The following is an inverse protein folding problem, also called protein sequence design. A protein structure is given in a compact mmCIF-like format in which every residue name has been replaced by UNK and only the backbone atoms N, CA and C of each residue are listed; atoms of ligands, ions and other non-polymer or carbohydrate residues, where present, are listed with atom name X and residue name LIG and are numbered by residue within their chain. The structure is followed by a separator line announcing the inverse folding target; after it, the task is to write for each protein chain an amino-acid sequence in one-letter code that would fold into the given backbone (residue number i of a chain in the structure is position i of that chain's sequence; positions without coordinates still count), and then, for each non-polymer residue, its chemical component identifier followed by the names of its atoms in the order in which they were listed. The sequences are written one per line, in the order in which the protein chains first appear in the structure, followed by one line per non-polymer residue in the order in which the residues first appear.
data_IF_153010374221
#
_entry.id   IF_153010374221
#
_cell.length_a   1.000
_cell.length_b   1.000
_cell.length_c   1.000
_cell.angle_alpha   90.00
_cell.angle_beta   90.00
_cell.angle_gamma   90.00
#
_symmetry.space_group_name_H-M   'P 1'
#
loop_
_entity.id
_entity.type
_entity.pdbx_description
1 polymer ?
#
# COMPACT_ATOMS: atom_id res chain seq x y z
N UNK A 1 -8.17 19.25 19.31
CA UNK A 1 -7.17 18.27 19.49
C UNK A 1 -6.87 17.28 18.78
N UNK A 2 -5.53 17.33 18.24
CA UNK A 2 -5.00 16.05 17.33
C UNK A 2 -4.39 15.30 18.34
N UNK A 3 -4.69 13.91 18.21
CA UNK A 3 -4.51 12.84 18.63
C UNK A 3 -3.67 12.01 17.70
N UNK A 4 -1.87 12.15 18.28
CA UNK A 4 -1.45 11.57 17.43
C UNK A 4 -1.41 9.94 17.46
N UNK A 5 -1.61 9.63 16.60
CA UNK A 5 -1.60 8.14 16.48
C UNK A 5 -0.52 7.29 15.64
N UNK A 6 0.40 6.90 16.80
CA UNK A 6 1.62 6.41 16.24
C UNK A 6 1.60 5.02 15.19
N UNK A 7 2.66 4.62 14.36
CA UNK A 7 2.57 3.83 13.62
C UNK A 7 1.65 2.68 13.75
N UNK A 8 1.03 2.28 12.74
CA UNK A 8 -0.08 1.41 13.27
C UNK A 8 0.68 -0.25 12.44
N UNK A 9 0.92 -0.68 13.86
CA UNK A 9 1.54 -2.33 13.18
C UNK A 9 0.05 -2.83 13.25
N UNK A 10 0.02 -3.83 12.70
CA UNK A 10 -1.55 -5.08 12.34
C UNK A 10 -1.89 -5.52 13.40
N UNK A 11 -1.32 -5.47 15.25
CA UNK A 11 -1.73 -6.07 15.92
C UNK A 11 -2.30 -5.48 16.90
N UNK A 12 -2.36 -3.63 16.85
CA UNK A 12 -3.34 -2.80 17.56
C UNK A 12 -4.35 -2.20 17.02
N UNK A 13 -5.11 -3.02 15.85
CA UNK A 13 -6.56 -2.03 14.99
C UNK A 13 -7.78 -2.27 15.97
N UNK A 14 -8.28 -1.66 16.69
CA UNK A 14 -9.96 -1.39 17.44
C UNK A 14 -10.84 -2.18 15.97
N UNK A 15 -11.28 -3.11 16.69
CA UNK A 15 -12.13 -3.70 15.70
C UNK A 15 -12.82 -3.45 14.57
N UNK A 16 -13.60 -1.97 15.40
CA UNK A 16 -14.15 -1.18 14.16
C UNK A 16 -13.59 -0.66 12.73
N UNK A 17 -12.05 -0.52 13.16
CA UNK A 17 -11.08 0.28 12.07
C UNK A 17 -11.15 -0.88 11.13
N UNK A 18 -11.09 -2.09 11.37
CA UNK A 18 -10.48 -3.12 10.78
C UNK A 18 -11.79 -3.77 9.61
N UNK A 19 -13.20 -3.35 10.60
CA UNK A 19 -14.53 -3.58 10.03
C UNK A 19 -14.95 -2.55 8.51
N UNK A 20 -14.52 -1.54 8.59
CA UNK A 20 -14.22 -0.34 8.10
C UNK A 20 -13.95 -0.69 6.65
N UNK A 21 -12.33 -1.01 7.17
CA UNK A 21 -11.53 -1.13 5.71
C UNK A 21 -11.82 -2.46 5.05
N UNK A 22 -12.66 -3.61 5.86
CA UNK A 22 -13.36 -4.88 4.83
C UNK A 22 -14.33 -4.49 4.01
N UNK A 23 -15.03 -3.23 4.58
CA UNK A 23 -16.22 -2.70 4.07
C UNK A 23 -15.80 -2.10 2.90
N UNK A 24 -15.31 -1.17 2.73
CA UNK A 24 -14.93 -0.25 1.77
C UNK A 24 -14.22 -1.40 0.77
N UNK A 25 -12.93 -2.36 1.58
CA UNK A 25 -12.40 -3.51 0.38
C UNK A 25 -13.30 -3.69 -0.37
N UNK A 26 -14.04 -4.46 -0.06
CA UNK A 26 -15.63 -5.59 -0.58
C UNK A 26 -16.06 -4.47 -1.60
N UNK A 27 -16.69 -3.44 -1.43
CA UNK A 27 -17.18 -2.29 -2.26
C UNK A 27 -16.34 -1.85 -3.32
N UNK A 28 -15.26 -1.39 -3.25
CA UNK A 28 -14.46 -1.51 -4.44
C UNK A 28 -14.05 -2.74 -5.28
N UNK A 29 -13.99 -4.35 -4.71
CA UNK A 29 -13.97 -5.54 -5.11
C UNK A 29 -15.12 -5.20 -6.17
N UNK A 30 -16.44 -5.26 -5.60
CA UNK A 30 -17.32 -5.89 -6.39
C UNK A 30 -17.74 -5.63 -7.69
N UNK A 31 -16.76 -4.07 -7.96
CA UNK A 31 -16.75 -3.62 -9.24
C UNK A 31 -18.33 -3.05 -9.69
N UNK A 32 -18.50 -2.44 -11.30
CA UNK A 32 -20.02 -2.34 -11.80
C UNK A 32 -20.58 -0.76 -11.02
N UNK A 33 -19.67 0.00 -9.49
CA UNK A 33 -20.45 1.04 -9.97
C UNK A 33 -19.69 2.35 -9.79
N UNK A 34 -20.33 3.27 -10.11
CA UNK A 34 -19.53 4.80 -9.80
C UNK A 34 -18.70 4.72 -9.04
N UNK A 35 -18.79 4.68 -7.96
CA UNK A 35 -18.04 4.40 -6.38
C UNK A 35 -16.69 3.79 -6.87
N UNK A 36 -16.97 2.86 -7.34
CA UNK A 36 -15.69 1.55 -7.46
C UNK A 36 -14.89 2.37 -7.96
N UNK A 37 -15.64 2.65 -9.80
CA UNK A 37 -14.70 3.14 -10.53
C UNK A 37 -13.72 4.53 -10.44
N UNK A 38 -14.16 5.67 -9.40
CA UNK A 38 -14.17 6.29 -8.75
C UNK A 38 -12.60 6.32 -8.27
N UNK A 39 -12.94 5.03 -7.24
CA UNK A 39 -11.49 4.61 -6.25
C UNK A 39 -10.70 4.36 -7.12
N UNK A 40 -11.36 3.59 -7.81
CA UNK A 40 -9.76 2.74 -8.63
C UNK A 40 -9.13 3.50 -9.56
N UNK A 41 -9.80 5.23 -10.16
CA UNK A 41 -9.06 5.90 -11.29
C UNK A 41 -9.48 6.86 -11.15
N UNK A 42 -9.88 8.28 -10.08
CA UNK A 42 -9.82 9.66 -9.57
C UNK A 42 -8.64 9.72 -9.56
N UNK A 43 -7.92 10.56 -10.10
CA UNK A 43 -7.03 11.84 -9.57
C UNK A 43 -7.40 12.54 -8.58
N UNK A 44 -8.35 13.37 -8.77
CA UNK A 44 -8.59 14.89 -8.23
C UNK A 44 -9.63 13.53 -6.51
N UNK A 45 -9.41 14.35 -5.83
CA UNK A 45 -10.74 14.05 -4.54
C UNK A 45 -11.87 14.26 -5.15
N UNK A 46 -12.77 13.10 -4.70
CA UNK A 46 -14.26 13.11 -5.04
C UNK A 46 -15.00 13.00 -3.42
N UNK A 47 -16.15 13.53 -3.75
CA UNK A 47 -17.38 13.15 -2.57
C UNK A 47 -18.15 12.14 -3.11
N UNK A 48 -18.20 11.31 -2.09
CA UNK A 48 -19.12 10.28 -2.29
C UNK A 48 -20.23 10.44 -1.38
N UNK A 49 -21.88 10.52 -1.48
CA UNK A 49 -22.71 10.47 -0.82
C UNK A 49 -23.82 8.97 -0.39
N UNK A 50 -23.62 8.43 0.36
CA UNK A 50 -24.51 7.12 0.52
C UNK A 50 -25.39 6.83 0.11
N UNK A 51 -26.37 7.70 0.84
CA UNK A 51 -27.64 7.78 0.91
C UNK A 51 -28.24 8.53 -1.04
N UNK A 52 -27.23 9.30 -1.66
CA UNK A 52 -27.54 9.62 -3.18
C UNK A 52 -26.57 8.21 -4.26
N UNK A 53 -26.18 7.22 -3.60
CA UNK A 53 -25.48 6.31 -4.42
C UNK A 53 -26.43 5.15 -4.14
N UNK A 54 -27.64 4.45 -5.39
CA UNK A 54 -28.68 3.76 -5.11
C UNK A 54 -27.82 2.66 -5.21
N UNK A 55 -27.21 2.72 -5.93
CA UNK A 55 -26.49 0.98 -6.18
C UNK A 55 -25.79 0.26 -4.73
N UNK A 56 -24.63 1.67 -4.59
CA UNK A 56 -23.80 0.95 -3.24
C UNK A 56 -25.08 0.96 -1.97
N UNK A 57 -25.85 1.98 -1.99
CA UNK A 57 -26.21 2.28 -0.60
C UNK A 57 -27.13 1.25 -0.13
N UNK A 58 -27.71 0.46 -1.79
CA UNK A 58 -28.47 -0.77 -1.75
C UNK A 58 -27.90 -1.95 -0.96
N UNK A 59 -26.54 -2.61 -1.14
CA UNK A 59 -25.46 -3.16 -1.32
C UNK A 59 -24.94 -3.29 0.71
N UNK A 60 -24.93 -1.80 0.68
CA UNK A 60 -24.70 -1.26 2.07
C UNK A 60 -25.67 -1.68 3.51
N UNK A 61 -26.80 -1.30 3.14
CA UNK A 61 -27.84 -1.49 4.26
C UNK A 61 -28.35 -3.09 3.63
N UNK A 62 -27.86 -3.44 2.91
CA UNK A 62 -28.29 -5.52 3.84
C UNK A 62 -27.16 -6.27 3.84
N UNK A 63 -26.46 -5.51 4.55
CA UNK A 63 -25.26 -6.31 5.31
C UNK A 63 -25.34 -6.63 6.95
N UNK A 64 -26.63 -5.88 7.41
CA UNK A 64 -27.20 -6.10 8.44
C UNK A 64 -25.86 -5.60 9.65
N UNK A 65 -24.94 -4.59 9.61
CA UNK A 65 -23.94 -4.57 10.44
C UNK A 65 -23.85 -3.18 10.58
N UNK A 66 -23.57 -3.14 12.49
CA UNK A 66 -23.65 -1.61 12.91
C UNK A 66 -22.28 -0.62 11.90
N UNK A 67 -21.40 -1.37 11.41
CA UNK A 67 -20.97 -0.22 10.51
C UNK A 67 -21.35 -0.32 9.20
N UNK A 68 -22.34 -0.77 8.80
CA UNK A 68 -22.79 -0.45 7.28
C UNK A 68 -23.64 0.67 7.94
N UNK A 69 -24.75 0.88 9.24
CA UNK A 69 -25.36 1.49 9.71
C UNK A 69 -24.55 3.01 9.84
N UNK A 70 -23.58 2.67 10.63
CA UNK A 70 -22.42 4.04 10.85
C UNK A 70 -22.66 4.79 9.06
N UNK A 71 -22.12 4.06 8.33
CA UNK A 71 -21.03 4.36 6.97
C UNK A 71 -23.20 4.80 6.41
N UNK A 72 -23.82 4.64 6.59
CA UNK A 72 -25.19 4.91 5.71
C UNK A 72 -25.60 6.63 6.38
N UNK A 73 -25.43 6.48 8.20
CA UNK A 73 -25.88 7.78 8.59
C UNK A 73 -24.37 8.55 8.72
N UNK A 74 -23.73 8.65 7.69
CA UNK A 74 -22.35 9.78 7.21
C UNK A 74 -22.87 10.91 6.01
N UNK A 75 -22.90 12.12 6.51
CA UNK A 75 -23.79 12.68 5.05
C UNK A 75 -22.71 12.58 4.10
N UNK A 76 -21.68 12.35 3.99
CA UNK A 76 -20.72 12.32 2.65
C UNK A 76 -19.30 11.76 3.42
N UNK A 77 -18.59 11.39 2.32
CA UNK A 77 -17.22 10.66 2.34
C UNK A 77 -16.21 11.57 1.28
N UNK A 78 -15.22 11.93 1.93
CA UNK A 78 -14.07 12.37 0.90
C UNK A 78 -13.17 11.47 0.26
N UNK A 79 -12.69 11.31 -0.47
CA UNK A 79 -11.74 10.09 -0.70
C UNK A 79 -10.63 11.04 -1.58
N UNK A 80 -9.52 10.85 -0.82
CA UNK A 80 -8.40 11.08 -1.65
C UNK A 80 -7.48 10.04 -1.39
N UNK A 81 -6.59 10.03 -3.12
CA UNK A 81 -6.16 8.86 -3.56
C UNK A 81 -4.70 9.28 -3.91
N UNK A 82 -3.13 8.31 -3.26
CA UNK A 82 -2.27 8.52 -4.55
C UNK A 82 -1.95 7.15 -5.09
N UNK A 83 -1.05 7.12 -6.11
CA UNK A 83 -0.52 5.68 -6.68
C UNK A 83 1.05 6.45 -6.91
N UNK A 84 1.55 5.51 -6.03
CA UNK A 84 3.00 5.94 -6.04
C UNK A 84 3.84 4.58 -6.19
N UNK A 85 4.82 4.49 -7.06
CA UNK A 85 5.73 3.44 -7.05
C UNK A 85 4.98 1.89 -6.94
N UNK A 86 3.83 1.50 -7.89
CA UNK A 86 3.39 0.41 -7.63
C UNK A 86 2.15 0.13 -6.36
N UNK A 87 2.34 1.35 -5.33
CA UNK A 87 1.24 0.99 -4.10
C UNK A 87 0.39 2.34 -4.01
N UNK A 88 -0.98 1.87 -3.88
CA UNK A 88 -1.98 2.61 -4.04
C UNK A 88 -2.81 3.21 -2.65
N UNK A 89 -2.30 4.22 -1.95
CA UNK A 89 -3.11 4.49 -0.94
C UNK A 89 -4.06 5.43 -1.22
N UNK A 90 -5.46 5.02 0.16
CA UNK A 90 -6.66 5.99 -0.10
C UNK A 90 -6.38 6.70 1.45
N UNK A 91 -6.56 7.96 1.40
CA UNK A 91 -7.00 8.43 2.33
C UNK A 91 -8.75 8.36 2.51
N UNK A 92 -9.42 8.27 3.30
CA UNK A 92 -11.06 8.41 3.53
C UNK A 92 -11.48 9.49 4.93
N UNK A 93 -11.67 10.55 4.38
CA UNK A 93 -12.42 11.72 5.45
C UNK A 93 -14.08 11.09 5.45
N UNK A 94 -14.52 11.02 6.76
CA UNK A 94 -15.59 11.14 7.31
C UNK A 94 -16.28 12.19 7.32
N UNK A 95 -17.82 12.90 6.73
CA UNK A 95 -18.11 13.71 7.37
C UNK A 95 -19.28 13.59 8.52
N UNK A 96 -19.67 14.19 9.20
CA UNK A 96 -20.90 14.40 10.17
C UNK A 96 -21.89 14.32 9.38
N UNK A 97 -23.27 13.71 9.88
CA UNK A 97 -24.69 14.17 9.40
C UNK A 97 -25.16 15.54 9.05
N UNK A 98 -24.54 16.54 9.31
CA UNK A 98 -25.20 18.28 9.74
C UNK A 98 -23.89 19.52 8.98
N UNK A 99 -22.93 18.02 8.30
CA UNK A 99 -21.71 18.97 7.88
C UNK A 99 -22.10 19.51 6.13
N UNK A 100 -21.97 20.27 5.61
CA UNK A 100 -21.94 20.86 4.00
C UNK A 100 -20.85 20.04 3.23
N UNK A 101 -21.16 19.92 2.22
CA UNK A 101 -20.26 19.61 1.39
C UNK A 101 -19.46 20.22 0.82
N UNK A 102 -18.10 20.28 0.60
CA UNK A 102 -17.02 21.02 0.95
C UNK A 102 -16.54 21.65 -0.76
N UNK A 103 -16.60 22.85 -0.82
CA UNK A 103 -16.05 23.25 -2.03
C UNK A 103 -15.24 23.16 -3.06
N UNK A 104 -14.91 23.29 -3.81
CA UNK A 104 -13.92 22.28 -5.13
C UNK A 104 -12.89 23.25 -4.64
N UNK A 105 -12.74 24.47 -4.23
CA UNK A 105 -11.48 24.69 -3.69
C UNK A 105 -10.65 24.37 -2.41
N UNK A 106 -11.88 24.04 -1.45
CA UNK A 106 -11.50 23.03 -0.30
C UNK A 106 -10.96 21.54 -0.62
N UNK A 107 -11.58 21.02 -1.38
CA UNK A 107 -11.49 19.73 -1.82
C UNK A 107 -10.10 19.76 -2.41
N UNK A 108 -9.30 20.80 -3.22
CA UNK A 108 -7.81 20.88 -3.82
C UNK A 108 -7.02 21.39 -2.81
N UNK A 109 -7.38 22.08 -1.84
CA UNK A 109 -6.33 22.33 -0.61
C UNK A 109 -6.40 21.21 0.06
N UNK A 110 -7.41 20.63 0.49
CA UNK A 110 -7.18 19.24 1.45
C UNK A 110 -6.42 17.93 0.85
N UNK A 111 -6.52 18.32 -0.74
CA UNK A 111 -5.81 17.09 -1.74
C UNK A 111 -4.30 17.73 -1.32
N UNK A 112 -3.97 18.94 -1.74
CA UNK A 112 -2.71 19.20 -1.05
C UNK A 112 -1.86 18.65 -0.42
N UNK A 113 -2.71 18.80 1.29
CA UNK A 113 -2.48 18.58 2.49
C UNK A 113 -2.29 17.02 2.20
N UNK A 114 -3.64 16.52 1.55
CA UNK A 114 -3.39 14.85 1.61
C UNK A 114 -2.07 14.29 0.84
N UNK A 115 -1.70 15.17 -0.03
CA UNK A 115 -0.39 14.43 -1.36
C UNK A 115 0.87 14.47 0.24
N UNK A 116 1.23 15.92 0.98
CA UNK A 116 2.38 15.56 1.84
C UNK A 116 2.13 14.69 2.66
N UNK A 117 0.95 14.52 3.65
CA UNK A 117 0.31 13.08 4.40
C UNK A 117 0.86 11.70 3.72
N UNK A 118 0.72 11.34 2.57
CA UNK A 118 1.06 9.95 1.68
C UNK A 118 2.08 10.30 1.37
N UNK A 119 3.27 11.60 1.09
CA UNK A 119 4.94 11.05 1.59
C UNK A 119 5.13 10.62 2.30
N UNK A 120 5.17 11.39 3.61
CA UNK A 120 5.49 10.82 4.96
C UNK A 120 5.21 9.68 5.55
N UNK A 121 3.99 9.58 4.85
CA UNK A 121 3.75 7.71 5.26
C UNK A 121 4.38 6.73 4.22
N UNK A 122 4.67 7.35 2.84
CA UNK A 122 5.69 6.43 2.22
C UNK A 122 7.19 6.37 2.49
N UNK A 123 7.47 7.03 3.14
CA UNK A 123 8.91 7.65 3.77
C UNK A 123 9.27 6.59 4.95
N UNK A 124 8.24 6.89 6.25
CA UNK A 124 8.23 6.02 6.94
C UNK A 124 8.00 4.16 6.81
N UNK A 125 7.27 3.99 5.58
CA UNK A 125 6.71 2.44 5.09
C UNK A 125 8.02 2.35 4.52
N UNK A 126 9.02 3.25 3.54
CA UNK A 126 10.26 2.68 2.95
C UNK A 126 10.92 2.36 3.97
N UNK A 127 11.62 3.52 4.93
CA UNK A 127 12.59 3.32 6.15
C UNK A 127 11.99 1.72 7.09
N UNK A 128 10.73 1.56 7.35
CA UNK A 128 10.62 0.27 8.49
C UNK A 128 10.53 -0.89 7.83
N UNK A 129 10.49 -0.68 6.29
CA UNK A 129 10.95 -1.89 5.45
C UNK A 129 12.65 -2.07 5.35
N UNK A 130 13.33 -1.13 4.84
CA UNK A 130 14.66 -1.09 5.22
C UNK A 130 14.94 -1.94 6.39
N UNK A 131 14.57 -1.33 7.23
CA UNK A 131 14.64 -2.04 8.91
C UNK A 131 14.30 -3.57 9.07
N UNK A 132 13.56 -3.72 8.09
CA UNK A 132 12.94 -5.55 8.22
C UNK A 132 13.42 -6.60 8.11
N UNK A 133 14.52 -6.93 7.30
CA UNK A 133 15.30 -7.97 7.53
C UNK A 133 16.51 -7.69 6.81
N UNK A 134 17.56 -6.92 7.20
CA UNK A 134 19.01 -6.97 6.49
C UNK A 134 19.32 -8.24 5.76
N UNK A 135 19.28 -8.43 4.32
CA UNK A 135 19.63 -9.18 4.05
C UNK A 135 21.57 -9.10 3.45
N UNK A 136 22.32 -9.85 4.20
CA UNK A 136 23.73 -10.08 4.16
C UNK A 136 24.36 -9.00 3.21
N UNK A 137 25.28 -8.31 2.93
CA UNK A 137 25.74 -7.80 1.53
C UNK A 137 26.15 -8.67 0.46
N UNK A 138 26.45 -10.40 0.67
CA UNK A 138 26.62 -11.14 -0.28
C UNK A 138 25.26 -12.23 -0.53
N UNK A 139 24.15 -11.93 0.24
CA UNK A 139 22.96 -12.13 -0.39
C UNK A 139 22.45 -11.04 -1.14
N UNK A 140 22.59 -9.52 -0.92
CA UNK A 140 22.20 -8.92 -1.14
C UNK A 140 22.59 -8.73 -2.91
N UNK A 141 24.16 -9.06 -3.25
CA UNK A 141 24.67 -8.98 -4.28
C UNK A 141 24.01 -10.15 -5.46
N UNK A 142 24.08 -11.45 -4.17
CA UNK A 142 23.38 -12.68 -5.43
C UNK A 142 22.63 -12.13 -5.60
N UNK A 143 21.28 -11.78 -5.29
CA UNK A 143 19.84 -11.41 -5.91
C UNK A 143 20.08 -10.36 -6.27
N UNK A 144 21.10 -9.13 -6.30
CA UNK A 144 21.36 -8.26 -7.73
C UNK A 144 21.36 -8.61 -8.88
N UNK A 145 23.02 -9.63 -8.87
CA UNK A 145 23.03 -10.07 -10.44
C UNK A 145 21.83 -11.25 -10.32
N UNK A 146 20.92 -11.73 -9.78
CA UNK A 146 19.86 -12.83 -10.29
C UNK A 146 18.87 -12.04 -10.92
N UNK A 147 18.74 -10.69 -10.56
CA UNK A 147 17.66 -9.45 -11.16
C UNK A 147 17.74 -9.27 -12.00
N UNK A 148 19.47 -9.36 -12.68
CA UNK A 148 20.10 -9.00 -14.27
C UNK A 148 19.92 -10.20 -15.00
N UNK A 149 19.07 -11.09 -14.37
CA UNK A 149 19.30 -12.47 -14.92
C UNK A 149 20.30 -13.52 -15.15
N UNK A 150 21.17 -13.28 -14.41
CA UNK A 150 22.20 -14.18 -13.95
C UNK A 150 21.92 -15.48 -13.55
N UNK A 151 22.61 -16.23 -14.52
CA UNK A 151 22.64 -18.05 -13.97
C UNK A 151 23.43 -17.80 -11.88
N UNK A 152 23.10 -19.09 -11.39
CA UNK A 152 24.31 -19.01 -10.21
C UNK A 152 25.47 -19.70 -10.50
N UNK A 153 25.52 -19.75 -12.16
CA UNK A 153 27.26 -20.40 -12.38
C UNK A 153 27.49 -18.81 -12.77
N UNK A 154 27.08 -17.84 -13.54
CA UNK A 154 27.63 -16.82 -14.17
C UNK A 154 27.56 -15.70 -12.62
N UNK A 155 27.18 -16.16 -11.79
CA UNK A 155 27.01 -14.87 -10.72
C UNK A 155 28.23 -15.38 -9.43
N UNK A 156 28.38 -17.11 -9.34
CA UNK A 156 29.77 -17.75 -8.87
C UNK A 156 31.00 -17.17 -9.80
N UNK A 157 31.18 -17.07 -11.34
CA UNK A 157 32.37 -16.34 -11.87
C UNK A 157 32.47 -14.72 -11.39
N UNK A 158 31.29 -14.08 -11.28
CA UNK A 158 31.60 -13.02 -11.12
C UNK A 158 31.84 -12.02 -9.44
N UNK A 159 31.26 -13.41 -8.90
CA UNK A 159 31.78 -12.94 -7.55
C UNK A 159 33.09 -13.46 -6.78
N UNK A 160 33.46 -14.54 -7.48
CA UNK A 160 34.68 -15.43 -7.36
C UNK A 160 34.06 -16.39 -6.09
N UNK A 161 32.94 -16.83 -6.06
CA UNK A 161 32.21 -17.96 -5.46
C UNK A 161 32.43 -19.25 -5.98
N UNK A 162 31.30 -20.57 -4.87
CA UNK A 162 31.17 -21.37 -5.35
C UNK A 162 29.52 -21.27 -6.14
N UNK A 163 28.93 -22.07 -7.45
CA UNK A 163 27.82 -21.96 -7.43
C UNK A 163 26.89 -22.40 -6.57
N UNK A 164 26.99 -23.20 -5.46
CA UNK A 164 26.89 -24.05 -4.63
C UNK A 164 26.62 -23.06 -3.48
N UNK A 165 27.53 -22.11 -3.30
CA UNK A 165 27.48 -20.92 -2.37
C UNK A 165 26.68 -19.49 -2.71
N UNK A 166 26.47 -19.66 -3.58
CA UNK A 166 25.36 -18.39 -4.64
C UNK A 166 24.11 -19.31 -4.42
N UNK A 167 23.70 -20.71 -4.61
CA UNK A 167 22.37 -20.88 -4.24
C UNK A 167 22.04 -21.18 -2.75
N UNK A 168 23.33 -20.83 -2.01
CA UNK A 168 23.35 -21.18 -0.66
C UNK A 168 22.71 -19.71 -0.08
N UNK A 169 23.41 -18.24 -0.61
CA UNK A 169 23.13 -17.03 -0.44
C UNK A 169 21.70 -16.89 -0.67
N UNK A 170 21.21 -17.41 -2.24
CA UNK A 170 20.15 -17.02 -2.66
C UNK A 170 18.77 -17.88 -2.14
N UNK A 171 19.06 -18.74 -1.35
CA UNK A 171 17.78 -19.47 -0.41
C UNK A 171 17.89 -19.01 1.11
N UNK A 172 19.10 -18.03 1.46
CA UNK A 172 18.91 -17.33 2.66
C UNK A 172 18.02 -16.08 2.45
N UNK A 173 18.63 -15.64 1.59
CA UNK A 173 17.57 -14.05 0.83
C UNK A 173 16.50 -14.76 0.49
N UNK A 174 15.67 -15.83 0.21
CA UNK A 174 14.71 -16.15 -0.67
C UNK A 174 13.76 -16.37 1.03
N UNK A 175 14.51 -16.96 2.03
CA UNK A 175 13.96 -17.00 3.55
C UNK A 175 13.42 -16.21 4.67
N UNK A 176 14.32 -15.03 3.88
CA UNK A 176 14.85 -13.58 4.98
C UNK A 176 13.56 -12.31 4.65
N UNK A 177 13.01 -12.59 2.87
CA UNK A 177 12.26 -12.05 2.60
C UNK A 177 11.03 -12.82 2.80
N UNK A 178 10.48 -14.14 2.96
CA UNK A 178 9.26 -14.78 3.53
C UNK A 178 8.92 -15.03 1.70
N UNK A 179 9.90 -15.38 0.86
CA UNK A 179 9.52 -15.27 -0.73
C UNK A 179 9.10 -17.08 -0.94
N UNK A 180 7.70 -17.44 -1.55
CA UNK A 180 8.03 -18.33 -2.12
C UNK A 180 8.96 -19.38 -3.15
N UNK A 181 9.89 -17.93 -4.26
CA UNK A 181 10.47 -18.57 -4.84
C UNK A 181 11.52 -17.46 -5.22
N UNK A 182 13.12 -17.73 -5.43
CA UNK A 182 13.78 -16.41 -5.98
C UNK A 182 13.56 -15.37 -7.04
N UNK A 183 12.28 -15.72 -7.77
CA UNK A 183 11.65 -14.67 -8.86
C UNK A 183 10.64 -13.69 -7.75
N UNK A 184 9.96 -14.27 -6.59
CA UNK A 184 9.14 -13.67 -5.90
C UNK A 184 10.11 -12.88 -5.10
N UNK A 185 11.31 -13.31 -4.36
CA UNK A 185 12.25 -12.41 -3.44
C UNK A 185 12.69 -11.80 -4.44
N UNK A 186 13.20 -11.75 -5.96
CA UNK A 186 13.75 -10.72 -6.65
C UNK A 186 12.71 -9.68 -6.69
N UNK A 187 11.33 -9.74 -6.60
CA UNK A 187 10.02 -8.91 -6.80
C UNK A 187 10.23 -8.03 -5.25
N UNK A 188 10.17 -8.57 -4.54
CA UNK A 188 9.91 -7.92 -3.27
C UNK A 188 10.83 -7.05 -2.82
N UNK A 189 11.97 -7.52 -3.10
CA UNK A 189 13.58 -6.71 -2.80
C UNK A 189 13.37 -5.19 -3.32
N UNK A 190 13.26 -5.50 -4.98
CA UNK A 190 12.77 -4.13 -5.89
C UNK A 190 11.37 -3.62 -5.27
N UNK A 191 10.35 -4.11 -4.56
CA UNK A 191 9.36 -3.23 -4.44
C UNK A 191 9.77 -2.83 -2.66
N UNK A 192 10.13 -3.32 -2.11
CA UNK A 192 10.91 -3.12 -0.72
C UNK A 192 11.83 -1.62 -0.74
N UNK A 193 12.73 -1.33 -1.79
CA UNK A 193 13.84 -0.74 -1.67
C UNK A 193 15.03 -1.19 -1.59
N UNK A 194 14.81 -2.57 -1.37
CA UNK A 194 16.49 -3.29 -0.85
C UNK A 194 17.45 -3.24 -1.82
N UNK A 195 16.87 -3.57 -3.46
CA UNK A 195 17.14 -3.95 -4.64
C UNK A 195 16.75 -2.36 -5.52
N UNK A 196 17.64 -1.48 -5.98
CA UNK A 196 16.92 -0.11 -7.40
C UNK A 196 17.40 -1.12 -8.51
N UNK A 197 16.88 -0.99 -9.69
CA UNK A 197 16.87 -1.62 -10.58
C UNK A 197 17.68 -0.76 -11.85
N UNK A 198 18.52 0.50 -11.01
CA UNK A 198 18.63 1.76 -12.28
C UNK A 198 20.36 1.29 -12.03
N UNK A 199 20.57 0.04 -12.24
CA UNK A 199 22.27 -0.39 -12.34
C UNK A 199 23.32 0.10 -11.60
N UNK A 200 22.98 0.77 -10.66
CA UNK A 200 23.85 1.19 -9.52
C UNK A 200 23.95 0.76 -7.71
N UNK A 201 24.93 -0.18 -7.76
CA UNK A 201 25.53 -0.45 -6.67
C UNK A 201 25.77 0.12 -5.38
N UNK A 202 25.82 1.50 -5.82
CA UNK A 202 26.73 2.80 -4.89
C UNK A 202 24.84 3.72 -4.24
N UNK A 203 24.88 2.96 -3.08
CA UNK A 203 24.37 4.20 -2.07
C UNK A 203 23.85 3.48 -0.52
N UNK A 204 24.40 3.31 -0.06
CA UNK A 204 23.60 2.68 1.54
C UNK A 204 25.19 2.60 2.40
#
# INVERSE_FOLDING_TARGET
MVRETGAFSSEGEPALGKEMRRLFGDLVRRGGTGFASNVRSARLPFVWEPALDDDTGRWISALQSEVAAAVLASRFYVFFRRSSAGVDRILIAQARRASEVPSHDTLLACHGLAQVFFDDLTMRHRSAAEHGTPLTPREKECLAWSAEGKTSEEIAMILSLSAHTVNHYLVGATKKLDAANRMHAITIAIRTGILNIDGNLDAA
#
